data_IF_490714862245
#
_entry.id   IF_490714862245
#
_cell.length_a   1.000
_cell.length_b   1.000
_cell.length_c   1.000
_cell.angle_alpha   90.00
_cell.angle_beta   90.00
_cell.angle_gamma   90.00
#
_symmetry.space_group_name_H-M   'P 1'
#
loop_
_entity.id
_entity.type
_entity.pdbx_description
1 polymer ?
#
# COMPACT_ATOMS: atom_id res chain seq x y z
N UNK A 1 6.11 -11.05 20.93
CA UNK A 1 4.59 -10.39 21.95
C UNK A 1 5.62 -9.17 22.77
N UNK A 2 6.85 -9.12 23.33
CA UNK A 2 7.55 -8.20 24.29
C UNK A 2 7.95 -6.56 23.56
N UNK A 3 8.20 -6.85 22.31
CA UNK A 3 8.27 -5.54 21.56
C UNK A 3 6.93 -4.62 21.55
N UNK A 4 5.95 -4.91 21.09
CA UNK A 4 4.99 -3.99 21.33
C UNK A 4 4.39 -3.37 22.81
N UNK A 5 4.78 -4.74 23.75
CA UNK A 5 4.34 -4.19 25.05
C UNK A 5 5.25 -3.18 25.51
N UNK A 6 6.64 -3.14 24.93
CA UNK A 6 7.95 -1.99 25.39
C UNK A 6 7.56 -0.78 24.50
N UNK A 7 7.35 -0.81 23.80
CA UNK A 7 6.52 0.39 22.79
C UNK A 7 5.26 1.29 23.13
N UNK A 8 4.80 0.11 23.59
CA UNK A 8 3.22 0.92 24.26
C UNK A 8 3.44 1.87 25.69
N UNK A 9 4.62 1.48 26.68
CA UNK A 9 4.92 1.37 27.72
C UNK A 9 5.68 2.51 27.76
N UNK A 10 6.98 3.54 26.86
CA UNK A 10 7.74 4.32 26.71
C UNK A 10 6.77 5.12 26.03
N UNK A 11 5.86 4.75 25.07
CA UNK A 11 4.51 5.66 24.67
C UNK A 11 3.99 6.48 25.52
N UNK A 12 3.62 5.85 26.71
CA UNK A 12 2.99 6.34 27.32
C UNK A 12 3.61 7.19 28.38
N UNK A 13 4.62 6.74 28.89
CA UNK A 13 5.96 7.35 29.75
C UNK A 13 6.13 8.85 29.08
N UNK A 14 6.18 8.75 27.84
CA UNK A 14 6.91 10.10 26.68
C UNK A 14 5.55 11.08 27.03
N UNK A 15 4.02 10.69 26.70
CA UNK A 15 3.13 11.61 27.20
C UNK A 15 2.62 12.07 28.18
N UNK A 16 2.73 11.49 29.51
CA UNK A 16 2.92 11.90 30.85
C UNK A 16 4.13 12.71 31.08
N UNK A 17 5.12 12.47 30.47
CA UNK A 17 6.14 13.55 30.79
C UNK A 17 6.26 15.15 29.52
N UNK A 18 5.88 14.24 28.38
CA UNK A 18 5.55 15.27 27.50
C UNK A 18 3.82 15.10 26.84
N UNK A 19 2.97 16.59 27.69
CA UNK A 19 1.17 15.87 27.27
C UNK A 19 1.64 17.06 25.96
N UNK A 20 0.70 16.74 25.15
CA UNK A 20 0.43 17.17 23.53
C UNK A 20 0.33 18.54 24.41
N UNK A 21 0.60 19.43 23.82
CA UNK A 21 0.26 21.13 24.00
C UNK A 21 -1.76 21.34 23.72
N UNK A 22 -1.95 20.40 22.68
CA UNK A 22 -2.74 20.38 21.99
C UNK A 22 -3.76 19.12 22.43
N UNK A 23 -4.63 18.94 23.43
CA UNK A 23 -5.22 17.69 23.71
C UNK A 23 -6.05 16.98 22.26
N UNK A 24 -5.45 15.49 22.15
CA UNK A 24 -6.37 15.21 20.63
C UNK A 24 -7.66 15.71 20.80
N UNK A 25 -8.34 16.72 20.05
CA UNK A 25 -9.32 16.05 19.60
C UNK A 25 -9.42 15.28 18.32
N UNK A 26 -9.90 14.44 19.08
CA UNK A 26 -10.44 12.28 18.75
C UNK A 26 -9.96 13.12 16.74
N UNK A 27 -8.78 12.45 16.61
CA UNK A 27 -8.42 12.80 15.66
C UNK A 27 -9.45 11.83 14.44
N UNK A 28 -11.06 11.31 14.37
CA UNK A 28 -11.44 11.35 13.18
C UNK A 28 -11.26 12.21 12.30
N UNK A 29 -10.30 11.64 11.18
CA UNK A 29 -10.32 12.34 10.22
C UNK A 29 -11.34 12.72 9.84
N UNK A 30 -11.86 14.01 9.71
CA UNK A 30 -13.31 14.52 9.43
C UNK A 30 -13.37 14.09 7.72
N UNK A 31 -13.42 12.71 7.21
CA UNK A 31 -13.95 12.03 5.90
C UNK A 31 -15.40 11.91 5.84
N UNK A 32 -15.55 13.69 5.37
CA UNK A 32 -17.42 13.84 4.68
C UNK A 32 -16.94 12.75 3.52
N UNK A 33 -18.00 12.02 4.10
CA UNK A 33 -18.44 10.99 3.21
C UNK A 33 -19.01 11.94 1.89
N UNK A 34 -18.61 11.89 0.74
CA UNK A 34 -18.64 12.16 -0.68
C UNK A 34 -20.53 11.32 -0.84
N UNK A 35 -21.33 12.50 -0.44
CA UNK A 35 -22.74 11.57 -1.09
C UNK A 35 -22.63 11.10 -2.78
N UNK A 36 -22.58 9.88 -2.77
CA UNK A 36 -22.55 9.49 -4.29
C UNK A 36 -21.06 8.24 -4.63
N UNK A 37 -20.29 8.47 -3.39
CA UNK A 37 -18.56 8.07 -3.40
C UNK A 37 -18.13 9.32 -4.52
N UNK A 38 -16.63 9.24 -4.47
CA UNK A 38 -15.64 8.98 -5.41
C UNK A 38 -15.99 8.05 -6.44
N UNK A 39 -16.38 8.74 -7.91
CA UNK A 39 -16.45 8.59 -9.23
C UNK A 39 -14.92 7.89 -9.39
N UNK A 40 -15.04 6.22 -9.59
CA UNK A 40 -13.86 5.53 -9.48
C UNK A 40 -13.92 5.58 -11.12
N UNK A 41 -13.04 6.50 -12.04
CA UNK A 41 -12.68 6.22 -13.70
C UNK A 41 -12.19 4.72 -13.47
N UNK A 42 -12.82 4.49 -14.61
CA UNK A 42 -11.62 2.83 -14.95
C UNK A 42 -10.22 3.13 -15.06
N UNK A 43 -9.50 2.19 -14.19
CA UNK A 43 -8.15 2.55 -14.26
C UNK A 43 -7.96 1.70 -15.50
N UNK A 44 -6.88 2.03 -16.60
CA UNK A 44 -6.41 1.65 -17.17
C UNK A 44 -5.68 0.20 -16.59
N UNK A 45 -5.52 -0.65 -17.27
CA UNK A 45 -4.76 -1.93 -17.03
C UNK A 45 -2.99 -1.38 -17.09
N UNK A 46 -2.35 -1.81 -15.99
CA UNK A 46 -1.58 -1.24 -15.64
C UNK A 46 -0.45 -2.04 -17.16
N UNK A 47 0.31 -0.96 -17.90
CA UNK A 47 1.50 -1.34 -18.98
C UNK A 47 2.49 -1.16 -18.30
N UNK A 48 3.78 -1.01 -19.00
CA UNK A 48 5.22 -1.43 -18.94
C UNK A 48 5.63 -0.17 -17.84
N UNK A 49 5.07 1.12 -17.87
CA UNK A 49 5.33 2.25 -17.72
C UNK A 49 4.83 2.60 -16.46
N UNK A 50 3.23 1.75 -15.87
CA UNK A 50 2.81 1.43 -14.51
C UNK A 50 3.29 0.36 -13.54
N UNK A 51 4.48 0.01 -14.26
CA UNK A 51 4.76 -1.25 -12.69
C UNK A 51 5.26 -0.30 -11.60
N UNK A 52 5.24 -1.14 -10.33
CA UNK A 52 5.68 -1.05 -8.77
C UNK A 52 7.11 -0.43 -8.86
N UNK A 53 7.62 0.73 -8.42
CA UNK A 53 8.59 1.72 -8.42
C UNK A 53 9.43 0.29 -7.55
N UNK A 54 10.83 0.33 -8.47
CA UNK A 54 12.20 -0.32 -7.10
C UNK A 54 11.72 -0.06 -5.44
N UNK A 55 11.34 -0.77 -5.14
CA UNK A 55 11.51 -0.53 -3.73
C UNK A 55 13.12 -0.79 -3.11
N UNK A 56 13.30 0.30 -2.00
CA UNK A 56 14.68 -0.42 -1.38
C UNK A 56 15.29 -1.85 -1.21
N UNK A 57 14.60 -2.85 -0.80
CA UNK A 57 14.63 -3.87 -0.97
C UNK A 57 14.80 -4.47 -2.05
N UNK A 58 13.97 -4.45 -3.24
CA UNK A 58 14.22 -4.43 -4.68
C UNK A 58 15.36 -3.99 -4.96
N UNK A 59 15.91 -2.96 -4.85
CA UNK A 59 17.41 -2.52 -5.31
C UNK A 59 18.26 -3.80 -4.82
N UNK A 60 18.42 -3.66 -3.72
CA UNK A 60 19.23 -4.42 -2.67
C UNK A 60 19.51 -6.15 -3.03
N UNK A 61 18.18 -6.33 -3.39
CA UNK A 61 17.90 -8.17 -3.85
C UNK A 61 18.48 -7.86 -5.29
N UNK A 62 18.43 -7.25 -6.35
CA UNK A 62 18.84 -6.92 -8.00
C UNK A 62 20.01 -6.55 -7.37
N UNK A 63 20.82 -5.72 -7.09
CA UNK A 63 22.32 -5.21 -6.89
C UNK A 63 23.12 -6.46 -6.06
N UNK A 64 22.60 -7.34 -5.30
CA UNK A 64 23.41 -8.49 -4.54
C UNK A 64 23.31 -9.45 -5.64
N UNK A 65 22.26 -9.79 -6.31
CA UNK A 65 22.06 -10.40 -7.84
C UNK A 65 23.10 -10.22 -8.88
N UNK A 66 23.85 -8.96 -8.72
CA UNK A 66 24.45 -8.61 -9.93
C UNK A 66 25.71 -9.02 -9.49
N UNK A 67 26.04 -8.95 -8.64
CA UNK A 67 27.64 -9.04 -7.52
C UNK A 67 27.65 -10.51 -7.02
N UNK A 68 27.29 -11.22 -6.72
CA UNK A 68 26.96 -12.24 -6.31
C UNK A 68 26.87 -13.58 -7.13
N UNK A 69 25.77 -13.53 -8.23
CA UNK A 69 25.08 -14.71 -8.58
C UNK A 69 26.23 -15.19 -9.61
N UNK A 70 26.08 -16.46 -10.12
CA UNK A 70 26.86 -16.86 -11.45
C UNK A 70 25.79 -16.79 -12.86
N UNK A 71 24.76 -15.65 -12.76
CA UNK A 71 23.33 -15.41 -13.55
C UNK A 71 24.09 -14.27 -14.69
N UNK A 72 23.51 -14.70 -15.74
CA UNK A 72 23.57 -13.19 -16.67
C UNK A 72 22.66 -12.56 -16.65
N UNK A 73 23.32 -10.97 -16.50
CA UNK A 73 22.84 -9.83 -16.60
C UNK A 73 21.22 -9.78 -17.32
N UNK A 74 21.11 -9.99 -18.20
CA UNK A 74 20.00 -9.97 -18.94
C UNK A 74 18.60 -10.90 -18.26
N UNK A 75 19.31 -12.20 -17.93
CA UNK A 75 17.98 -12.95 -16.58
C UNK A 75 17.60 -12.58 -15.99
N UNK A 76 18.86 -11.70 -14.90
CA UNK A 76 18.37 -10.51 -13.88
C UNK A 76 17.56 -9.72 -14.03
N UNK A 77 17.63 -8.63 -15.00
CA UNK A 77 16.80 -8.07 -15.35
C UNK A 77 15.57 -8.32 -15.76
N UNK A 78 15.64 -9.70 -16.79
CA UNK A 78 14.17 -10.11 -16.93
C UNK A 78 13.28 -10.52 -16.28
N UNK A 79 13.72 -11.56 -15.31
CA UNK A 79 13.30 -11.80 -14.00
C UNK A 79 12.50 -10.65 -12.63
N UNK A 80 13.44 -9.48 -12.94
CA UNK A 80 13.03 -8.37 -12.06
C UNK A 80 12.11 -8.16 -12.82
N UNK A 81 12.25 -7.32 -14.19
CA UNK A 81 10.83 -7.01 -14.59
C UNK A 81 9.53 -7.79 -15.06
N UNK A 82 9.57 -8.60 -14.72
CA UNK A 82 8.44 -10.00 -15.18
C UNK A 82 7.94 -9.83 -13.83
N UNK A 83 8.56 -10.15 -12.56
CA UNK A 83 8.11 -9.77 -11.45
C UNK A 83 7.18 -8.53 -11.22
N UNK A 84 8.01 -7.56 -11.17
CA UNK A 84 7.55 -6.16 -11.16
C UNK A 84 6.19 -5.82 -12.18
N UNK A 85 5.99 -6.48 -13.20
CA UNK A 85 4.89 -6.61 -13.67
C UNK A 85 3.52 -6.75 -13.41
N UNK A 86 3.99 -8.35 -13.01
CA UNK A 86 3.17 -9.30 -12.19
C UNK A 86 2.35 -8.80 -11.11
N UNK A 87 3.13 -8.01 -9.97
CA UNK A 87 2.73 -6.94 -8.88
C UNK A 87 2.28 -6.06 -9.40
N UNK A 88 2.17 -5.20 -10.53
CA UNK A 88 1.55 -4.31 -10.86
C UNK A 88 0.36 -4.59 -11.29
N UNK A 89 -0.25 -5.95 -11.93
CA UNK A 89 -1.28 -6.55 -12.57
C UNK A 89 -2.12 -7.00 -11.11
N UNK A 90 -1.43 -7.72 -9.99
CA UNK A 90 -1.87 -8.14 -9.43
C UNK A 90 -2.51 -6.80 -8.46
N UNK A 91 -2.05 -5.82 -7.80
CA UNK A 91 -2.32 -4.37 -7.26
C UNK A 91 -3.58 -3.78 -7.68
N UNK A 92 -3.27 -3.98 -9.15
CA UNK A 92 -4.30 -3.56 -9.94
C UNK A 92 -6.28 -4.85 -10.08
N UNK A 93 -5.80 -5.87 -10.12
CA UNK A 93 -7.16 -6.80 -9.73
C UNK A 93 -7.78 -6.62 -8.78
N UNK A 94 -6.88 -6.82 -7.80
CA UNK A 94 -7.21 -6.52 -6.03
C UNK A 94 -7.94 -5.37 -6.29
N UNK A 95 -7.46 -4.28 -6.18
CA UNK A 95 -7.97 -2.77 -6.56
C UNK A 95 -9.58 -2.47 -7.09
N UNK A 96 -9.36 -3.39 -8.21
CA UNK A 96 -10.73 -3.41 -9.23
C UNK A 96 -11.88 -4.50 -8.43
N UNK A 97 -11.08 -5.36 -7.97
CA UNK A 97 -12.25 -6.24 -7.26
C UNK A 97 -13.00 -5.63 -6.09
N UNK A 98 -12.12 -4.94 -5.18
CA UNK A 98 -11.77 -4.33 -3.88
C UNK A 98 -13.46 -3.15 -4.15
N UNK A 99 -13.35 -2.63 -5.31
CA UNK A 99 -13.96 -1.25 -5.49
C UNK A 99 -15.34 -1.81 -5.96
N UNK A 100 -15.20 -2.86 -6.88
CA UNK A 100 -16.60 -3.26 -7.13
C UNK A 100 -17.64 -3.73 -6.36
N UNK A 101 -17.15 -4.81 -4.92
CA UNK A 101 -17.56 -5.17 -4.01
C UNK A 101 -18.14 -3.86 -3.10
N UNK A 102 -17.34 -2.35 -3.65
CA UNK A 102 -17.98 -1.78 -2.56
C UNK A 102 -19.04 -0.83 -3.26
N UNK A 103 -18.87 -0.95 -4.33
CA UNK A 103 -19.80 -0.52 -5.30
C UNK A 103 -21.34 -0.98 -5.47
N UNK A 104 -20.98 -2.45 -5.24
CA UNK A 104 -22.11 -3.43 -5.21
C UNK A 104 -22.64 -3.06 -3.75
N UNK A 105 -22.19 -3.05 -2.43
CA UNK A 105 -22.70 -2.25 -1.56
C UNK A 105 -23.39 -1.37 -1.49
N UNK A 106 -22.95 -0.42 -1.88
CA UNK A 106 -23.52 0.96 -1.87
C UNK A 106 -24.80 0.98 -2.90
N UNK A 107 -25.10 0.18 -4.11
CA UNK A 107 -25.66 0.15 -4.56
C UNK A 107 -27.44 -0.65 -4.13
N UNK A 108 -27.23 -1.57 -3.33
CA UNK A 108 -27.62 -1.75 -2.56
C UNK A 108 -28.36 -1.25 -1.76
N UNK A 109 -27.60 -0.65 -0.95
CA UNK A 109 -27.86 0.08 0.54
C UNK A 109 -28.81 1.41 -0.51
N UNK A 110 -28.86 1.76 -1.32
CA UNK A 110 -29.62 2.64 -1.80
C UNK A 110 -30.94 2.22 -2.52
N UNK A 111 -31.33 1.01 -2.73
CA UNK A 111 -32.67 0.09 -3.06
C UNK A 111 -33.30 0.34 -2.21
N UNK A 112 -32.86 0.47 -0.86
CA UNK A 112 -33.86 -0.08 0.61
C UNK A 112 -34.25 1.28 1.37
#
# INVERSE_FOLDING_TARGET
>A
MLTHAWLAVTARKHRDQNPPAVPPTMTAVGYKHLPGGLPVAEQPEPDRRMMTPFTLNEIRHVFALFTEAVLPPAMITWWSDWRRGHQARARYYHYQTRIYAAQSIARQAAAT
#
